data_IF_852625446242
#
_entry.id   IF_852625446242
#
_cell.length_a   1.000
_cell.length_b   1.000
_cell.length_c   1.000
_cell.angle_alpha   90.00
_cell.angle_beta   90.00
_cell.angle_gamma   90.00
#
_symmetry.space_group_name_H-M   'P 1'
#
loop_
_entity.id
_entity.type
_entity.pdbx_description
1 polymer ?
#
# COMPACT_ATOMS: atom_id res chain seq x y z
N UNK A 1 -5.90 -17.24 -18.47
CA UNK A 1 -5.92 -17.27 -16.70
C UNK A 1 -4.58 -16.21 -17.05
N UNK A 2 -4.89 -15.18 -16.38
CA UNK A 2 -3.19 -13.80 -16.22
C UNK A 2 -2.93 -14.30 -14.32
N UNK A 3 -2.09 -15.19 -14.41
CA UNK A 3 -1.70 -15.27 -12.99
C UNK A 3 -0.70 -14.29 -12.45
N UNK A 4 -1.36 -13.58 -11.59
CA UNK A 4 -0.86 -12.35 -10.41
C UNK A 4 0.12 -12.45 -9.54
N UNK A 5 0.92 -12.55 -9.20
CA UNK A 5 2.32 -12.66 -8.48
C UNK A 5 2.15 -11.39 -7.43
N UNK A 6 1.41 -12.07 -6.09
CA UNK A 6 1.52 -11.48 -5.27
C UNK A 6 2.77 -11.71 -4.31
N UNK A 7 3.36 -10.58 -4.12
CA UNK A 7 4.91 -10.61 -2.88
C UNK A 7 4.41 -10.31 -2.00
N UNK A 8 3.71 -11.27 -0.91
CA UNK A 8 3.85 -11.39 0.50
C UNK A 8 5.38 -10.77 0.55
N UNK A 9 4.48 -10.04 1.72
CA UNK A 9 6.11 -9.59 2.59
C UNK A 9 5.45 -8.68 4.15
N UNK A 10 6.70 -9.47 4.64
CA UNK A 10 6.49 -9.39 6.62
C UNK A 10 6.27 -8.02 6.69
N UNK A 11 6.02 -8.11 7.85
CA UNK A 11 5.34 -6.60 8.52
C UNK A 11 7.18 -5.65 8.11
N UNK A 12 8.23 -6.37 9.00
CA UNK A 12 9.32 -5.72 9.61
C UNK A 12 10.15 -4.92 7.98
N UNK A 13 9.90 -6.14 6.74
CA UNK A 13 10.61 -5.40 5.25
C UNK A 13 9.40 -4.77 4.58
N UNK A 14 7.76 -4.50 5.16
CA UNK A 14 7.20 -3.65 4.54
C UNK A 14 7.56 -2.19 5.10
N UNK A 15 8.13 -2.11 7.04
CA UNK A 15 8.25 -0.60 7.08
C UNK A 15 9.42 -0.34 6.80
N UNK A 16 10.83 -1.55 6.13
CA UNK A 16 11.92 -1.08 5.82
C UNK A 16 11.76 -0.25 3.95
N UNK A 17 10.77 -1.52 3.62
CA UNK A 17 10.87 -0.99 2.10
C UNK A 17 9.99 0.49 2.26
N UNK A 18 9.30 1.01 2.75
CA UNK A 18 8.17 2.21 2.71
C UNK A 18 9.32 3.12 3.23
N UNK A 19 10.66 3.00 4.67
CA UNK A 19 11.65 3.77 4.81
C UNK A 19 12.07 4.10 3.41
N UNK A 20 12.86 3.01 2.74
CA UNK A 20 13.79 2.97 1.60
C UNK A 20 13.20 3.78 0.43
N UNK A 21 11.82 3.64 0.72
CA UNK A 21 11.19 4.80 -0.81
C UNK A 21 10.25 6.29 -0.04
N UNK A 22 10.75 6.57 1.19
CA UNK A 22 10.90 8.00 1.59
C UNK A 22 9.04 7.58 1.94
N UNK A 23 7.79 6.78 1.85
CA UNK A 23 6.41 6.72 2.11
C UNK A 23 6.29 6.78 3.63
N UNK A 24 7.51 6.23 4.63
CA UNK A 24 7.36 5.96 6.39
C UNK A 24 6.82 7.01 6.75
N UNK A 25 7.66 8.19 6.79
CA UNK A 25 7.44 9.62 6.70
C UNK A 25 5.99 10.26 6.10
N UNK A 26 5.07 9.90 5.40
CA UNK A 26 3.99 10.39 4.82
C UNK A 26 2.98 9.90 5.43
N UNK A 27 2.93 8.13 5.83
CA UNK A 27 2.07 7.20 6.57
C UNK A 27 2.12 7.60 7.87
N UNK A 28 3.31 7.75 8.96
CA UNK A 28 2.94 8.08 10.01
C UNK A 28 2.72 9.59 10.59
N UNK A 29 2.43 10.15 9.56
CA UNK A 29 2.08 12.09 9.57
C UNK A 29 0.27 11.65 9.07
N UNK A 30 -0.15 10.87 8.85
CA UNK A 30 -1.54 10.76 7.88
C UNK A 30 -1.93 11.11 6.81
N UNK A 31 -0.76 11.12 5.93
CA UNK A 31 -0.69 11.57 4.71
C UNK A 31 -1.22 10.68 3.72
N UNK A 32 -0.98 9.37 4.24
CA UNK A 32 -1.01 8.51 2.61
C UNK A 32 -2.47 7.83 2.87
N UNK A 33 -3.50 8.03 1.59
CA UNK A 33 -4.97 7.64 1.63
C UNK A 33 -5.05 6.50 0.98
N UNK A 34 -5.67 5.74 1.05
CA UNK A 34 -6.74 4.58 0.31
C UNK A 34 -7.08 5.09 -1.33
N UNK A 35 -6.61 4.94 -1.98
CA UNK A 35 -7.07 4.92 -3.63
C UNK A 35 -8.51 4.91 -3.91
N UNK A 36 -8.80 3.70 -3.23
CA UNK A 36 -10.51 3.37 -3.72
C UNK A 36 -11.38 4.15 -2.61
N UNK A 37 -11.22 3.63 -1.70
CA UNK A 37 -11.96 4.13 -0.21
C UNK A 37 -11.89 5.89 0.43
N UNK A 38 -10.99 6.26 0.07
CA UNK A 38 -10.66 7.76 0.51
C UNK A 38 -10.26 7.44 2.29
N UNK A 39 -9.83 6.55 3.00
CA UNK A 39 -9.97 6.20 4.21
C UNK A 39 -8.64 6.39 4.68
N UNK A 40 -7.48 7.29 5.80
CA UNK A 40 -6.54 7.73 5.73
C UNK A 40 -5.53 6.24 6.33
N UNK A 41 -4.25 5.67 5.49
CA UNK A 41 -3.70 4.63 5.92
C UNK A 41 -3.05 5.12 6.79
N UNK A 42 -2.63 3.68 7.68
CA UNK A 42 -1.91 3.79 9.10
C UNK A 42 -1.23 2.18 8.96
N UNK A 43 -0.14 2.11 10.00
CA UNK A 43 0.58 0.75 10.02
C UNK A 43 -0.21 -0.06 10.09
N UNK A 44 -1.94 0.23 10.81
CA UNK A 44 -2.38 -1.56 10.91
C UNK A 44 -3.53 -1.42 9.83
N UNK A 45 -3.80 -0.76 9.08
CA UNK A 45 -4.74 -1.03 7.96
C UNK A 45 -3.77 -0.97 6.79
N UNK A 46 -2.52 -0.70 6.21
CA UNK A 46 -2.01 -0.89 5.35
C UNK A 46 -1.76 -2.18 4.83
N UNK A 47 -2.82 -2.69 3.84
CA UNK A 47 -2.78 -3.82 3.33
C UNK A 47 -2.37 -4.28 1.84
N UNK A 48 -1.86 -3.09 0.87
CA UNK A 48 -1.53 -3.40 -0.05
C UNK A 48 -0.68 -2.08 -0.75
N UNK A 49 0.56 -2.26 -1.20
CA UNK A 49 1.14 -0.94 -2.43
C UNK A 49 1.36 -1.65 -3.69
N UNK A 50 0.82 -0.67 -4.67
CA UNK A 50 0.69 -1.39 -5.90
C UNK A 50 1.19 -0.16 -7.00
N UNK A 51 1.89 -0.56 -8.31
CA UNK A 51 1.77 0.36 -9.29
C UNK A 51 0.54 0.69 -9.84
N UNK A 52 0.04 1.75 -10.12
CA UNK A 52 -1.17 2.13 -10.62
C UNK A 52 -0.93 3.53 -11.91
N UNK A 53 -0.89 3.45 -12.95
CA UNK A 53 -0.53 4.17 -13.64
C UNK A 53 0.97 5.32 -13.91
N UNK A 54 1.87 4.67 -13.48
CA UNK A 54 3.44 5.49 -13.05
C UNK A 54 3.34 5.56 -11.54
N UNK A 55 1.94 6.08 -10.63
CA UNK A 55 2.40 6.10 -9.43
C UNK A 55 2.23 5.19 -7.89
N UNK A 56 2.20 5.09 -7.40
CA UNK A 56 2.42 4.28 -6.04
C UNK A 56 1.31 4.51 -5.68
N UNK A 57 0.24 3.19 -5.13
CA UNK A 57 -0.88 3.41 -4.97
C UNK A 57 -1.06 2.92 -3.77
N UNK A 58 -1.98 3.11 -2.91
CA UNK A 58 -1.94 2.11 -1.37
C UNK A 58 -3.12 2.05 -1.22
N UNK A 59 -3.69 0.64 0.02
CA UNK A 59 -5.09 0.15 -0.11
C UNK A 59 -5.18 -0.07 1.59
N UNK A 60 -6.35 -0.09 2.30
CA UNK A 60 -6.50 -0.53 3.41
C UNK A 60 -7.13 -1.78 3.64
N UNK A 61 -8.12 -2.26 2.45
CA UNK A 61 -8.29 -3.33 2.69
C UNK A 61 -8.19 -4.15 1.56
N UNK A 62 -8.20 -5.93 1.54
CA UNK A 62 -8.15 -6.74 0.14
C UNK A 62 -9.51 -6.10 -0.85
N UNK A 63 -10.84 -5.62 -0.20
CA UNK A 63 -11.93 -5.32 -0.76
C UNK A 63 -11.71 -4.18 -1.64
N UNK A 64 -10.57 -3.36 -1.17
CA UNK A 64 -10.59 -2.00 -1.68
C UNK A 64 -9.01 -2.22 -3.00
N UNK A 65 -8.89 -3.38 -2.98
CA UNK A 65 -8.01 -3.97 -4.25
C UNK A 65 -8.73 -3.80 -5.64
N UNK A 66 -8.75 -3.13 -6.52
CA UNK A 66 -9.44 -3.44 -7.95
C UNK A 66 -8.83 -4.67 -8.22
N UNK A 67 -9.91 -5.13 -9.41
CA UNK A 67 -9.18 -6.31 -10.28
C UNK A 67 -8.46 -5.80 -11.16
N UNK A 68 -6.97 -6.58 -11.83
CA UNK A 68 -6.56 -6.75 -12.39
C UNK A 68 -6.56 -7.34 -13.37
#
# INVERSE_FOLDING_TARGET
MKTVDIHAMMEDDMKKSLKKWGYWKKLTKGKIICDECGETITEDNLTAIMPRDGEVVFYCSVICIPPT
#
